data_IF_790359711611
#
_entry.id   IF_790359711611
#
_cell.length_a   1.000
_cell.length_b   1.000
_cell.length_c   1.000
_cell.angle_alpha   90.00
_cell.angle_beta   90.00
_cell.angle_gamma   90.00
#
_symmetry.space_group_name_H-M   'P 1'
#
loop_
_entity.id
_entity.type
_entity.pdbx_description
1 polymer ?
#
# COMPACT_ATOMS: atom_id res chain seq x y z
N UNK A 1 33.81 35.39 -27.73
CA UNK A 1 34.12 34.21 -26.49
C UNK A 1 32.70 35.04 -25.97
N UNK A 2 31.75 34.24 -26.18
CA UNK A 2 29.91 34.04 -24.89
C UNK A 2 29.88 32.67 -25.31
N UNK A 3 29.93 32.18 -24.50
CA UNK A 3 29.27 30.14 -24.51
C UNK A 3 27.86 30.79 -23.98
N UNK A 4 26.53 30.52 -25.31
CA UNK A 4 25.38 30.36 -24.42
C UNK A 4 25.15 29.10 -23.16
N UNK A 5 25.44 28.94 -22.25
CA UNK A 5 25.18 27.83 -21.62
C UNK A 5 23.46 27.71 -21.50
N UNK A 6 22.90 27.40 -22.88
CA UNK A 6 21.67 27.24 -22.70
C UNK A 6 21.26 26.59 -21.26
N UNK A 7 20.06 26.65 -20.90
CA UNK A 7 19.23 26.01 -19.73
C UNK A 7 18.83 24.87 -19.80
N UNK A 8 19.31 23.56 -20.33
CA UNK A 8 18.73 22.73 -20.42
C UNK A 8 17.71 22.30 -19.27
N UNK A 9 16.25 22.29 -19.75
CA UNK A 9 15.11 22.15 -18.59
C UNK A 9 15.59 20.57 -18.62
N UNK A 10 15.60 19.95 -17.74
CA UNK A 10 15.33 18.46 -17.09
C UNK A 10 13.68 18.69 -17.21
N UNK A 11 13.00 17.85 -18.62
CA UNK A 11 11.72 17.97 -18.65
C UNK A 11 11.53 16.03 -18.54
N UNK A 12 11.15 15.58 -17.54
CA UNK A 12 10.66 14.30 -17.11
C UNK A 12 9.39 14.30 -17.64
N UNK A 13 8.74 13.26 -17.76
CA UNK A 13 6.91 13.41 -17.68
C UNK A 13 6.22 12.59 -16.98
N UNK A 14 5.09 13.15 -16.89
CA UNK A 14 4.18 12.34 -15.49
C UNK A 14 4.23 10.89 -15.85
N UNK A 15 3.99 10.59 -16.81
CA UNK A 15 4.21 8.94 -17.34
C UNK A 15 5.75 8.07 -16.18
N UNK A 16 6.96 8.90 -16.69
CA UNK A 16 8.41 8.57 -16.00
C UNK A 16 8.08 8.77 -15.06
N UNK A 17 7.53 9.82 -14.17
CA UNK A 17 7.76 9.63 -12.36
C UNK A 17 6.78 8.80 -11.88
N UNK A 18 5.75 8.36 -12.88
CA UNK A 18 4.84 6.97 -11.77
C UNK A 18 5.61 5.94 -12.09
N UNK A 19 6.08 5.44 -13.20
CA UNK A 19 6.69 4.36 -13.69
C UNK A 19 7.42 4.19 -12.61
N UNK A 20 8.43 5.66 -12.16
CA UNK A 20 9.66 5.70 -10.96
C UNK A 20 9.40 4.81 -9.83
N UNK A 21 8.11 5.76 -9.61
CA UNK A 21 7.32 5.58 -7.93
C UNK A 21 6.87 4.03 -8.37
N UNK A 22 6.36 3.39 -9.44
CA UNK A 22 5.93 2.03 -9.45
C UNK A 22 6.90 0.81 -9.60
N UNK A 23 8.24 1.18 -9.69
CA UNK A 23 9.21 0.33 -9.78
C UNK A 23 10.02 0.51 -9.07
N UNK A 24 10.13 1.29 -8.25
CA UNK A 24 11.49 1.39 -7.42
C UNK A 24 10.60 1.61 -5.91
N UNK A 25 9.06 1.67 -5.85
CA UNK A 25 8.88 2.20 -4.18
C UNK A 25 8.64 0.76 -3.52
N UNK A 26 9.03 0.43 -2.33
CA UNK A 26 9.39 -0.16 -1.48
C UNK A 26 7.69 -0.62 -0.84
N UNK A 27 6.92 0.15 -0.42
CA UNK A 27 5.26 0.10 -0.39
C UNK A 27 4.56 -0.27 -0.92
N UNK A 28 3.26 -1.00 -0.91
CA UNK A 28 2.56 -1.60 -1.76
C UNK A 28 2.26 -0.37 -2.63
N UNK A 29 1.56 -0.31 -3.54
CA UNK A 29 0.80 0.63 -4.20
C UNK A 29 -0.32 0.25 -5.41
N UNK A 30 -1.20 0.32 -5.43
CA UNK A 30 -2.05 -0.38 -5.81
C UNK A 30 -3.16 0.83 -6.37
N UNK A 31 -4.18 0.50 -7.32
CA UNK A 31 -5.43 0.80 -7.89
C UNK A 31 -6.28 -0.21 -8.25
N UNK A 32 -7.77 0.35 -8.15
CA UNK A 32 -8.57 -0.37 -7.88
C UNK A 32 -10.46 0.24 -8.57
N UNK A 33 -10.67 -0.53 -9.49
CA UNK A 33 -11.93 -0.08 -10.27
C UNK A 33 -13.43 0.30 -8.95
N UNK A 34 -14.38 0.04 -9.53
CA UNK A 34 -15.53 0.26 -8.78
C UNK A 34 -15.99 -1.22 -8.07
N UNK A 35 -15.40 -2.14 -8.32
CA UNK A 35 -16.03 -3.47 -8.22
C UNK A 35 -14.55 -4.32 -7.20
N UNK A 36 -13.77 -3.31 -7.04
CA UNK A 36 -12.60 -3.57 -5.89
C UNK A 36 -11.55 -4.51 -7.17
N UNK A 37 -11.37 -4.62 -8.01
CA UNK A 37 -10.67 -5.54 -8.79
C UNK A 37 -9.43 -4.67 -9.72
N UNK A 38 -8.11 -5.01 -8.87
CA UNK A 38 -7.10 -4.08 -8.89
C UNK A 38 -7.07 -4.04 -10.51
N UNK A 39 -6.81 -2.63 -10.97
CA UNK A 39 -6.49 -2.26 -12.07
C UNK A 39 -5.09 -1.72 -12.54
N UNK A 40 -4.18 -1.59 -11.64
CA UNK A 40 -2.48 -1.55 -11.47
C UNK A 40 -2.87 -1.61 -9.93
N UNK A 41 -1.01 -2.71 -10.00
CA UNK A 41 -0.56 -2.48 -9.27
C UNK A 41 1.26 -1.99 -9.04
N UNK A 42 1.98 -2.05 -7.90
CA UNK A 42 3.67 -1.89 -7.99
C UNK A 42 4.22 -2.96 -8.15
N UNK A 43 5.34 -2.97 -8.02
CA UNK A 43 6.03 -4.11 -8.08
C UNK A 43 6.24 -4.90 -6.73
N UNK A 44 6.43 -3.89 -5.80
CA UNK A 44 6.28 -4.44 -4.37
C UNK A 44 4.88 -5.34 -4.00
N UNK A 45 4.33 -4.89 -4.67
CA UNK A 45 2.83 -5.67 -4.36
C UNK A 45 2.72 -6.42 -4.85
N UNK A 46 3.20 -6.78 -6.22
CA UNK A 46 3.73 -8.33 -7.20
C UNK A 46 4.18 -8.87 -6.30
N UNK A 47 5.15 -8.55 -5.98
CA UNK A 47 6.62 -9.31 -4.93
C UNK A 47 5.59 -10.12 -3.46
N UNK A 48 4.72 -9.07 -3.00
CA UNK A 48 3.89 -10.01 -1.82
C UNK A 48 3.12 -11.09 -1.95
N UNK A 49 2.38 -11.07 -3.45
CA UNK A 49 1.15 -11.38 -4.16
C UNK A 49 2.08 -12.67 -4.94
N UNK A 50 3.55 -12.97 -4.58
CA UNK A 50 4.21 -14.13 -5.14
C UNK A 50 3.58 -14.22 -6.89
N UNK A 51 3.66 -13.16 -7.33
CA UNK A 51 3.83 -12.81 -8.89
C UNK A 51 4.56 -12.54 -10.04
N UNK A 52 5.15 -12.67 -10.53
CA UNK A 52 5.82 -12.53 -11.20
C UNK A 52 5.72 -10.94 -11.64
N UNK A 53 4.91 -10.66 -12.49
CA UNK A 53 4.52 -9.72 -13.69
C UNK A 53 3.12 -8.88 -12.40
N UNK A 54 3.65 -7.47 -12.14
CA UNK A 54 2.28 -6.46 -11.85
C UNK A 54 0.96 -6.98 -12.23
N UNK A 55 1.02 -7.17 -13.91
CA UNK A 55 -0.50 -7.26 -15.00
C UNK A 55 -0.69 -8.52 -14.53
N UNK A 56 -0.62 -9.75 -14.04
CA UNK A 56 -1.41 -10.68 -13.20
C UNK A 56 -2.41 -10.26 -12.15
N UNK A 57 -2.24 -9.55 -11.66
CA UNK A 57 -3.34 -8.72 -10.80
C UNK A 57 -4.30 -8.67 -11.57
N UNK A 58 -4.37 -7.80 -12.68
CA UNK A 58 -5.04 -6.86 -13.09
C UNK A 58 -6.63 -7.80 -13.54
N UNK A 59 -7.82 -7.54 -13.15
CA UNK A 59 -8.97 -7.98 -12.92
C UNK A 59 -9.21 -8.79 -11.89
N UNK A 60 -8.41 -9.14 -11.14
CA UNK A 60 -8.74 -9.78 -9.78
C UNK A 60 -8.53 -9.04 -8.72
N UNK A 61 -9.04 -9.18 -7.56
CA UNK A 61 -9.05 -8.93 -6.30
C UNK A 61 -8.78 -9.26 -4.78
N UNK A 62 -8.85 -9.13 -4.03
CA UNK A 62 -7.99 -9.40 -2.64
C UNK A 62 -8.60 -11.06 -2.52
N UNK A 63 -9.87 -11.36 -2.47
CA UNK A 63 -9.75 -12.69 -2.13
C UNK A 63 -9.12 -13.65 -3.04
N UNK A 64 -8.02 -13.17 -4.13
CA UNK A 64 -7.72 -14.10 -5.22
C UNK A 64 -5.63 -14.18 -4.43
N UNK A 65 -5.81 -13.47 -3.29
CA UNK A 65 -4.13 -13.19 -2.83
C UNK A 65 -4.10 -13.15 -1.16
N UNK A 66 -5.67 -12.81 -0.43
CA UNK A 66 -4.90 -12.81 0.95
C UNK A 66 -6.32 -13.38 1.77
N UNK A 67 -6.58 -14.19 2.49
CA UNK A 67 -7.95 -14.74 3.49
C UNK A 67 -9.10 -14.18 3.30
N UNK A 68 -9.52 -14.60 3.52
CA UNK A 68 -11.39 -14.02 3.31
C UNK A 68 -11.51 -12.99 4.08
N UNK A 69 -11.05 -12.83 5.39
CA UNK A 69 -11.72 -12.20 6.44
C UNK A 69 -10.72 -10.68 6.07
N UNK A 70 -9.63 -11.01 5.81
CA UNK A 70 -9.05 -9.32 5.23
C UNK A 70 -9.15 -8.84 3.61
N UNK A 71 -9.74 -9.98 2.97
CA UNK A 71 -10.28 -9.88 1.83
C UNK A 71 -11.76 -9.08 1.86
N UNK A 72 -12.17 -9.46 2.61
CA UNK A 72 -14.01 -8.92 3.22
C UNK A 72 -13.75 -7.49 3.94
N UNK A 73 -12.48 -7.65 4.52
CA UNK A 73 -12.50 -6.10 5.17
C UNK A 73 -11.90 -4.73 4.31
N UNK A 74 -10.96 -5.28 3.40
CA UNK A 74 -10.81 -4.48 2.02
C UNK A 74 -11.69 -4.51 1.42
N UNK A 75 -12.72 -5.02 1.13
CA UNK A 75 -13.92 -5.13 -0.13
C UNK A 75 -14.83 -3.92 0.75
N UNK A 76 -15.20 -4.36 1.84
CA UNK A 76 -16.09 -2.98 2.76
C UNK A 76 -15.20 -1.72 2.83
N UNK A 77 -14.40 -1.92 3.54
CA UNK A 77 -13.92 -0.59 3.33
C UNK A 77 -13.81 0.28 1.83
N UNK A 78 -13.31 -0.26 1.13
CA UNK A 78 -13.58 0.31 -0.17
C UNK A 78 -14.39 0.61 -1.20
N UNK A 79 -16.04 -0.43 -0.63
CA UNK A 79 -17.00 -0.19 -1.15
C UNK A 79 -17.87 1.00 -0.51
N UNK A 80 -17.26 1.34 1.16
CA UNK A 80 -17.46 2.61 1.91
C UNK A 80 -17.24 3.87 1.50
N UNK A 81 -15.80 3.73 1.12
CA UNK A 81 -15.10 5.28 0.28
C UNK A 81 -16.03 4.92 -1.27
N UNK A 82 -16.04 4.23 -1.64
CA UNK A 82 -16.73 4.54 -3.29
C UNK A 82 -18.40 5.18 -3.28
N UNK A 83 -18.87 4.87 -1.96
CA UNK A 83 -20.44 5.69 -1.74
C UNK A 83 -20.34 6.65 -1.13
N UNK A 84 -19.17 7.02 -0.20
CA UNK A 84 -19.33 7.69 0.89
C UNK A 84 -18.21 9.16 0.12
N UNK A 85 -17.32 8.38 -0.34
CA UNK A 85 -15.81 9.61 -0.34
C UNK A 85 -15.09 9.88 0.28
N UNK A 86 -15.33 9.52 1.66
CA UNK A 86 -14.48 9.23 2.58
C UNK A 86 -13.59 8.43 2.87
N UNK A 87 -12.38 8.84 3.01
CA UNK A 87 -10.69 8.18 3.02
C UNK A 87 -10.88 7.51 4.27
N UNK A 88 -10.21 6.19 4.23
CA UNK A 88 -9.52 5.40 5.12
C UNK A 88 -7.92 5.42 5.42
N UNK A 89 -7.96 5.97 6.32
CA UNK A 89 -6.05 6.19 6.42
C UNK A 89 -5.86 5.85 7.91
N UNK A 90 -4.68 5.81 7.90
CA UNK A 90 -3.46 4.75 9.01
C UNK A 90 -4.16 3.57 9.48
N UNK A 91 -5.23 2.81 8.74
CA UNK A 91 -5.13 1.33 9.20
C UNK A 91 -4.57 0.75 9.41
N UNK A 92 -4.13 -0.25 10.53
CA UNK A 92 -3.19 -0.93 10.36
C UNK A 92 -4.05 -2.51 10.69
N UNK A 93 -3.48 -3.43 9.72
CA UNK A 93 -3.87 -4.26 9.35
C UNK A 93 -2.68 -5.48 9.66
N UNK A 94 -3.28 -6.91 10.02
CA UNK A 94 -2.66 -8.32 10.04
C UNK A 94 -2.59 -8.86 9.06
N UNK A 95 -1.60 -8.94 7.87
CA UNK A 95 -1.41 -9.64 6.43
C UNK A 95 -0.30 -11.13 6.56
N UNK A 96 -0.78 -12.01 5.97
CA UNK A 96 -0.64 -13.09 6.15
C UNK A 96 -0.20 -13.22 4.71
N UNK A 97 1.53 -12.71 4.46
CA UNK A 97 2.15 -12.89 3.44
C UNK A 97 2.77 -14.13 2.89
N UNK A 98 2.69 -14.57 1.63
CA UNK A 98 3.47 -16.14 0.98
C UNK A 98 4.13 -16.58 1.60
N UNK A 99 5.54 -15.72 1.52
CA UNK A 99 6.57 -16.04 2.00
C UNK A 99 7.12 -15.93 3.30
N UNK A 100 6.82 -14.61 3.95
CA UNK A 100 6.97 -13.57 5.10
C UNK A 100 6.29 -14.09 6.18
N UNK A 101 5.40 -14.77 6.15
CA UNK A 101 4.43 -14.98 7.31
C UNK A 101 3.78 -13.66 7.55
N UNK A 102 2.90 -13.46 9.10
CA UNK A 102 2.21 -12.68 9.55
C UNK A 102 3.42 -10.98 9.22
N UNK A 103 2.32 -10.22 8.91
CA UNK A 103 2.84 -8.69 8.66
C UNK A 103 1.79 -7.48 9.17
N UNK A 104 2.55 -6.83 9.93
CA UNK A 104 1.65 -5.56 10.43
C UNK A 104 2.05 -4.70 9.24
N UNK A 105 0.51 -4.21 8.75
CA UNK A 105 0.85 -3.29 7.62
C UNK A 105 -0.02 -1.93 7.81
N UNK A 106 0.70 -0.74 7.69
CA UNK A 106 -0.41 0.47 7.77
C UNK A 106 -0.80 0.89 6.45
N UNK A 107 -2.05 0.91 6.14
CA UNK A 107 -2.70 1.26 4.80
C UNK A 107 -3.81 2.61 5.16
N UNK A 108 -3.65 3.33 3.33
CA UNK A 108 -4.34 4.53 3.36
C UNK A 108 -4.74 3.73 2.11
N UNK A 109 -6.35 4.17 2.38
CA UNK A 109 -6.81 4.05 0.98
C UNK A 109 -8.09 5.15 0.75
N UNK A 110 -7.82 5.79 -0.37
CA UNK A 110 -8.58 6.90 -1.07
C UNK A 110 -9.72 6.68 -2.64
N UNK A 111 -10.14 7.46 -2.57
CA UNK A 111 -10.94 7.32 -3.88
C UNK A 111 -10.04 7.92 -4.35
N UNK A 112 -10.79 7.33 -6.06
CA UNK A 112 -10.10 7.69 -7.10
C UNK A 112 -10.94 8.50 -8.26
N UNK A 113 -10.40 9.46 -8.49
CA UNK A 113 -11.41 10.66 -9.13
C UNK A 113 -10.85 10.67 -10.58
N UNK A 114 -12.01 10.35 -11.65
CA UNK A 114 -12.07 11.25 -12.80
C UNK A 114 -11.64 12.54 -13.45
N UNK A 115 -11.38 13.21 -14.54
CA UNK A 115 -11.49 14.46 -14.71
C UNK A 115 -12.56 15.62 -14.57
N UNK A 116 -13.82 14.26 -14.25
CA UNK A 116 -15.28 15.28 -13.94
C UNK A 116 -15.54 15.78 -12.57
N UNK A 117 -14.47 15.07 -11.51
CA UNK A 117 -14.79 14.83 -10.13
C UNK A 117 -16.01 13.38 -9.60
N UNK A 118 -16.06 12.72 -10.49
CA UNK A 118 -16.26 11.10 -10.51
C UNK A 118 -15.50 10.03 -9.77
N UNK A 119 -16.19 10.32 -9.14
CA UNK A 119 -15.57 8.38 -7.93
C UNK A 119 -15.41 7.30 -9.28
N UNK A 120 -14.17 6.71 -9.64
CA UNK A 120 -14.26 5.85 -10.52
C UNK A 120 -13.09 4.59 -10.06
N UNK A 121 -12.92 4.62 -8.52
CA UNK A 121 -12.54 3.40 -8.17
C UNK A 121 -11.55 4.05 -6.61
N UNK A 122 -10.61 3.39 -6.30
CA UNK A 122 -9.95 3.12 -5.19
C UNK A 122 -8.49 3.39 -5.20
N UNK A 123 -7.79 3.76 -4.72
CA UNK A 123 -6.44 3.39 -4.82
C UNK A 123 -5.43 3.75 -3.04
N UNK A 124 -4.76 2.90 -3.05
CA UNK A 124 -3.90 2.90 -1.64
C UNK A 124 -2.07 2.60 -2.11
N UNK A 125 -2.22 2.86 -0.27
CA UNK A 125 -0.44 2.43 -0.38
C UNK A 125 -0.62 2.04 1.60
N UNK A 126 0.19 1.00 1.16
CA UNK A 126 0.25 -0.09 2.40
C UNK A 126 1.78 -0.08 2.69
N UNK A 127 2.22 0.17 3.84
CA UNK A 127 3.41 0.02 4.64
C UNK A 127 3.93 -0.86 5.34
N UNK A 128 4.70 -1.64 5.21
CA UNK A 128 5.08 -3.30 6.18
C UNK A 128 5.43 -2.21 7.43
N UNK A 129 4.91 -2.26 8.48
CA UNK A 129 5.33 -1.57 9.82
C UNK A 129 5.42 -2.78 10.79
N UNK A 130 6.29 -4.43 10.40
CA UNK A 130 6.53 -4.89 11.34
C UNK A 130 6.96 -4.36 12.20
N UNK A 131 8.75 -4.17 11.73
CA UNK A 131 9.70 -3.81 12.58
C UNK A 131 9.70 -2.85 13.54
N UNK A 132 8.76 -1.53 13.30
CA UNK A 132 8.11 -0.83 14.34
C UNK A 132 7.27 -1.53 15.16
N UNK A 133 6.32 -2.49 14.98
CA UNK A 133 5.36 -2.70 16.12
C UNK A 133 6.21 -4.01 16.81
N UNK A 134 7.65 -4.76 16.29
CA UNK A 134 8.24 -5.59 17.57
C UNK A 134 9.26 -4.51 18.29
N UNK A 135 8.78 -3.28 17.67
CA UNK A 135 10.35 -2.20 18.52
C UNK A 135 8.83 -1.65 19.53
N UNK A 136 8.02 -1.43 19.49
CA UNK A 136 7.03 -0.93 20.58
C UNK A 136 6.95 -2.41 21.39
N UNK A 137 6.19 -3.14 21.29
CA UNK A 137 6.64 -4.27 21.68
C UNK A 137 7.31 -5.14 22.74
N UNK A 138 8.79 -4.79 22.33
CA UNK A 138 10.08 -4.35 23.15
C UNK A 138 10.11 -3.14 23.75
N UNK A 139 10.03 -2.49 23.86
CA UNK A 139 9.85 -1.31 24.52
C UNK A 139 9.17 -1.36 25.73
N UNK A 140 7.54 -2.03 25.03
CA UNK A 140 6.46 -2.11 26.24
C UNK A 140 6.36 -2.98 27.63
N UNK A 141 7.48 -4.27 26.79
CA UNK A 141 7.69 -5.19 27.73
C UNK A 141 8.83 -4.76 28.56
N UNK A 142 9.77 -4.41 28.20
CA UNK A 142 11.14 -3.49 29.39
C UNK A 142 10.16 -2.58 29.60
N UNK A 143 9.38 -1.74 29.72
CA UNK A 143 8.91 -0.83 30.37
C UNK A 143 7.62 -1.32 31.73
N UNK A 144 7.36 -2.68 31.01
CA UNK A 144 6.55 -3.63 32.68
C UNK A 144 7.33 -4.64 33.43
N UNK A 145 8.66 -4.79 32.37
CA UNK A 145 9.68 -5.60 33.03
C UNK A 145 11.00 -4.75 32.96
N UNK A 146 11.46 -3.73 34.20
CA UNK A 146 12.26 -3.19 34.75
C UNK A 146 13.24 -3.99 35.43
N UNK A 147 14.79 -4.51 35.14
CA UNK A 147 15.46 -5.32 35.28
C UNK A 147 16.11 -4.91 36.80
N UNK A 148 15.39 -4.54 37.43
CA UNK A 148 15.39 -4.38 39.22
C UNK A 148 14.82 -5.36 40.13
N UNK A 149 13.89 -5.99 40.06
CA UNK A 149 12.96 -6.30 40.74
C UNK A 149 12.79 -8.25 40.29
N UNK A 150 13.22 -8.54 39.55
CA UNK A 150 12.98 -10.01 38.70
C UNK A 150 11.91 -10.72 39.59
N UNK A 151 10.66 -10.45 39.81
CA UNK A 151 9.69 -11.22 40.32
C UNK A 151 8.58 -11.08 39.16
N UNK A 152 7.93 -12.28 39.16
CA UNK A 152 6.88 -12.49 39.18
C UNK A 152 5.46 -12.15 39.09
#
# INVERSE_FOLDING_TARGET
>A
MAKKRKNEKFVISESQMISALMEHSTDSIYFKDLKSRFVLINKALAERFGIKNPDEAVGKTDFDFFSEEHATQAYDDEQNIIKTGIPAIDIEEKETWHEKGDRWVSTIKMPFYDKKGKIVGTFGISRDITDKKKAEEKIKYLSFHDGLTGLY
#
